data_IF_444139370947
#
_entry.id   IF_444139370947
#
_cell.length_a   1.000
_cell.length_b   1.000
_cell.length_c   1.000
_cell.angle_alpha   90.00
_cell.angle_beta   90.00
_cell.angle_gamma   90.00
#
_symmetry.space_group_name_H-M   'P 1'
#
loop_
_entity.id
_entity.type
_entity.pdbx_description
1 polymer ?
#
# COMPACT_ATOMS: atom_id res chain seq x y z
N UNK A 1 -13.84 19.54 -37.89
CA UNK A 1 -12.91 19.33 -37.59
C UNK A 1 -12.77 18.70 -35.71
N UNK A 2 -13.06 17.30 -35.50
CA UNK A 2 -12.96 16.31 -34.30
C UNK A 2 -11.09 16.49 -33.97
N UNK A 3 -11.20 17.16 -33.00
CA UNK A 3 -9.74 16.88 -32.44
C UNK A 3 -9.64 16.01 -31.81
N UNK A 4 -9.17 14.71 -32.05
CA UNK A 4 -8.69 13.58 -31.35
C UNK A 4 -8.06 13.90 -29.51
N UNK A 5 -9.00 13.43 -28.71
CA UNK A 5 -8.72 13.59 -27.80
C UNK A 5 -7.11 12.57 -27.76
N UNK A 6 -6.34 13.00 -27.09
CA UNK A 6 -4.94 12.38 -26.99
C UNK A 6 -4.96 11.42 -26.14
N UNK A 7 -5.30 10.02 -26.57
CA UNK A 7 -4.75 9.26 -25.21
C UNK A 7 -3.65 9.07 -24.58
N UNK A 8 -3.31 9.64 -23.35
CA UNK A 8 -1.92 9.58 -23.00
C UNK A 8 -1.89 7.89 -22.44
N UNK A 9 -1.14 7.85 -22.95
CA UNK A 9 -0.69 6.29 -22.83
C UNK A 9 0.11 6.32 -21.40
N UNK A 10 -0.45 5.40 -20.49
CA UNK A 10 0.57 4.91 -19.32
C UNK A 10 2.04 4.49 -19.66
N UNK A 11 2.95 5.87 -19.06
CA UNK A 11 4.63 4.94 -19.55
C UNK A 11 4.54 3.26 -18.98
N UNK A 12 5.17 2.78 -20.17
CA UNK A 12 5.61 1.34 -19.67
C UNK A 12 6.10 1.23 -18.31
N UNK A 13 6.96 2.04 -17.58
CA UNK A 13 7.53 1.95 -16.67
C UNK A 13 7.10 2.04 -15.57
N UNK A 14 5.63 2.55 -15.65
CA UNK A 14 4.54 2.54 -14.38
C UNK A 14 3.46 1.29 -14.46
N UNK A 15 3.63 0.64 -15.73
CA UNK A 15 3.14 -0.87 -15.61
C UNK A 15 3.71 -1.80 -15.05
N UNK A 16 5.55 -1.80 -15.44
CA UNK A 16 6.07 -2.79 -14.96
C UNK A 16 6.30 -2.35 -13.14
N UNK A 17 6.47 -1.82 -13.27
CA UNK A 17 6.67 -1.18 -11.44
C UNK A 17 4.97 -1.89 -10.65
N UNK A 18 4.35 -1.80 -11.56
CA UNK A 18 3.04 -1.97 -10.77
C UNK A 18 2.78 -3.59 -10.87
N UNK A 19 3.32 -4.62 -11.87
CA UNK A 19 3.31 -5.70 -12.02
C UNK A 19 4.41 -6.11 -10.92
N UNK A 20 5.40 -6.19 -10.99
CA UNK A 20 6.73 -5.84 -9.99
C UNK A 20 5.77 -5.58 -8.06
N UNK A 21 5.44 -4.69 -8.08
CA UNK A 21 4.16 -4.59 -6.51
C UNK A 21 3.50 -5.80 -6.45
N UNK A 22 2.33 -5.94 -7.52
CA UNK A 22 1.13 -7.01 -7.21
C UNK A 22 2.43 -8.62 -6.93
N UNK A 23 3.18 -8.85 -7.87
CA UNK A 23 4.17 -10.18 -7.36
C UNK A 23 4.53 -10.07 -6.09
N UNK A 24 4.99 -8.66 -5.94
CA UNK A 24 6.23 -8.84 -3.98
C UNK A 24 4.90 -9.07 -3.41
N UNK A 25 3.39 -8.58 -3.65
CA UNK A 25 2.60 -8.60 -2.55
C UNK A 25 1.80 -10.13 -2.58
N UNK A 26 2.01 -10.61 -3.64
CA UNK A 26 1.88 -12.03 -3.91
C UNK A 26 3.17 -13.40 -3.29
N UNK A 27 4.33 -12.95 -2.77
CA UNK A 27 5.40 -13.31 -2.37
C UNK A 27 5.28 -13.35 -1.08
N UNK A 28 5.05 -11.87 -0.27
CA UNK A 28 4.64 -11.76 1.28
C UNK A 28 3.53 -12.97 1.08
N UNK A 29 2.50 -12.77 0.60
CA UNK A 29 1.27 -13.30 1.45
C UNK A 29 2.09 -15.08 1.18
N UNK A 30 2.81 -15.74 0.45
CA UNK A 30 2.99 -17.20 0.03
C UNK A 30 4.03 -17.20 1.48
N UNK A 31 4.99 -16.52 1.80
CA UNK A 31 6.01 -16.28 2.95
C UNK A 31 5.03 -16.87 4.35
N UNK A 32 4.02 -16.18 4.37
CA UNK A 32 3.32 -16.24 5.54
C UNK A 32 2.05 -17.37 5.12
N UNK A 33 2.26 -18.41 4.09
CA UNK A 33 1.16 -19.44 4.05
C UNK A 33 -0.31 -18.93 3.78
N UNK A 34 -0.34 -18.03 3.01
CA UNK A 34 -1.47 -17.45 1.88
C UNK A 34 -1.62 -17.60 0.16
N UNK A 35 -1.92 -18.47 -0.01
CA UNK A 35 -2.53 -18.33 -1.30
C UNK A 35 -2.86 -17.43 -2.11
N UNK A 36 -1.90 -16.80 -2.94
CA UNK A 36 -2.82 -15.28 -3.51
C UNK A 36 -2.49 -15.49 -5.55
N UNK A 37 -3.86 -15.02 -5.90
CA UNK A 37 -3.92 -14.85 -7.04
C UNK A 37 -4.36 -13.58 -7.91
N UNK A 38 -3.76 -13.47 -8.79
CA UNK A 38 -3.80 -12.55 -9.35
C UNK A 38 -5.11 -12.63 -10.40
N UNK A 39 -6.35 -11.89 -10.78
CA UNK A 39 -7.43 -11.47 -11.26
C UNK A 39 -6.95 -11.53 -12.86
N UNK A 40 -8.32 -12.78 -13.39
CA UNK A 40 -7.78 -12.41 -14.93
C UNK A 40 -8.78 -11.17 -15.57
N UNK A 41 -9.56 -10.56 -14.33
CA UNK A 41 -9.92 -9.40 -15.48
C UNK A 41 -9.72 -8.12 -14.11
N UNK A 42 -9.80 -6.84 -14.69
CA UNK A 42 -9.83 -5.83 -14.01
C UNK A 42 -11.12 -5.33 -13.72
N UNK A 43 -11.46 -6.08 -11.95
CA UNK A 43 -12.94 -5.53 -11.72
C UNK A 43 -12.30 -4.40 -10.26
N UNK A 44 -11.52 -4.02 -10.42
CA UNK A 44 -11.04 -2.72 -9.16
C UNK A 44 -10.65 -3.57 -8.14
N UNK A 45 -9.79 -4.50 -8.19
CA UNK A 45 -8.81 -5.76 -7.33
C UNK A 45 -8.26 -6.15 -8.49
N UNK A 46 -6.79 -6.54 -7.73
CA UNK A 46 -5.74 -6.94 -8.21
C UNK A 46 -5.20 -8.61 -8.02
N UNK A 47 -5.62 -8.47 -6.54
CA UNK A 47 -5.36 -9.69 -5.99
C UNK A 47 -6.51 -10.54 -5.29
N UNK A 48 -6.87 -11.75 -5.15
CA UNK A 48 -7.13 -12.64 -4.42
C UNK A 48 -6.16 -14.02 -3.26
N UNK A 49 -7.24 -13.60 -2.39
CA UNK A 49 -5.73 -14.12 -0.96
C UNK A 49 -6.55 -15.27 -0.46
N UNK A 50 -6.15 -15.96 -0.21
CA UNK A 50 -6.93 -17.66 0.15
C UNK A 50 -6.00 -17.69 1.18
N UNK A 51 -6.69 -18.89 2.45
CA UNK A 51 -5.98 -19.82 2.88
C UNK A 51 -6.58 -21.01 2.93
N UNK A 52 -7.39 -21.55 1.36
CA UNK A 52 -7.39 -22.94 1.06
C UNK A 52 -6.82 -24.12 1.66
N UNK A 53 -5.22 -23.71 1.26
CA UNK A 53 -4.56 -25.19 2.26
C UNK A 53 -5.11 -25.67 3.98
N UNK A 54 -5.72 -24.52 4.79
CA UNK A 54 -6.03 -25.15 5.84
C UNK A 54 -7.92 -25.90 6.08
N UNK A 55 -8.12 -25.69 5.06
CA UNK A 55 -9.63 -26.64 4.55
C UNK A 55 -9.29 -28.05 3.72
N UNK A 56 -7.76 -28.11 3.16
CA UNK A 56 -7.07 -29.83 2.90
C UNK A 56 -6.46 -30.44 4.70
N UNK A 57 -6.10 -29.13 5.60
CA UNK A 57 -5.98 -30.38 6.49
C UNK A 57 -7.24 -30.70 7.73
N UNK A 58 -8.31 -30.28 7.04
CA UNK A 58 -9.63 -30.69 7.54
C UNK A 58 -10.07 -32.14 7.25
N UNK A 59 -9.45 -32.46 6.09
CA UNK A 59 -9.56 -33.93 4.80
C UNK A 59 -9.80 -35.16 5.77
N UNK A 60 -8.47 -34.71 7.00
CA UNK A 60 -8.38 -36.27 7.81
C UNK A 60 -8.51 -36.10 9.11
N UNK A 61 -9.03 -35.01 9.63
CA UNK A 61 -9.69 -34.68 11.24
C UNK A 61 -10.60 -33.89 11.44
N UNK A 62 -11.39 -34.78 12.63
CA UNK A 62 -12.85 -34.69 13.07
C UNK A 62 -12.78 -33.23 12.69
N UNK A 63 -14.47 -32.37 12.87
CA UNK A 63 -14.59 -30.77 12.62
C UNK A 63 -14.16 -30.06 13.93
N UNK A 64 -13.33 -30.04 13.53
CA UNK A 64 -12.68 -28.80 14.45
C UNK A 64 -13.76 -27.15 14.96
N UNK A 65 -13.47 -26.45 15.84
CA UNK A 65 -14.56 -25.49 15.98
C UNK A 65 -13.92 -23.93 15.31
N UNK A 66 -14.59 -23.17 14.09
CA UNK A 66 -14.31 -22.17 13.50
C UNK A 66 -13.15 -21.73 14.29
N UNK A 67 -12.13 -21.23 13.99
CA UNK A 67 -11.59 -20.38 14.83
C UNK A 67 -11.72 -19.03 14.32
N UNK A 68 -12.19 -18.09 15.05
CA UNK A 68 -12.94 -16.94 14.76
C UNK A 68 -11.90 -15.73 15.05
N UNK A 69 -10.57 -16.26 15.46
CA UNK A 69 -9.32 -15.34 15.57
C UNK A 69 -8.73 -15.23 14.26
N UNK A 70 -8.76 -16.12 13.45
CA UNK A 70 -8.45 -16.32 11.99
C UNK A 70 -9.43 -15.21 10.54
N UNK A 71 -8.91 -14.32 10.22
CA UNK A 71 -9.61 -13.13 9.18
C UNK A 71 -10.34 -14.60 8.36
N UNK A 72 -11.38 -14.16 7.98
CA UNK A 72 -12.38 -14.61 6.88
C UNK A 72 -11.61 -14.24 6.28
N UNK A 73 -11.79 -15.54 4.34
CA UNK A 73 -10.90 -15.46 3.36
C UNK A 73 -12.05 -15.80 2.60
N UNK A 74 -12.12 -15.61 1.31
CA UNK A 74 -10.92 -14.50 0.53
C UNK A 74 -11.18 -13.14 1.09
N UNK A 75 -9.77 -12.86 0.80
CA UNK A 75 -9.43 -11.65 1.07
C UNK A 75 -9.06 -10.65 -0.15
N UNK A 76 -10.11 -9.86 -0.40
CA UNK A 76 -9.77 -9.04 -2.07
C UNK A 76 -8.65 -7.79 -2.23
N UNK A 77 -7.75 -7.49 -2.64
CA UNK A 77 -6.72 -6.72 -2.47
C UNK A 77 -6.49 -6.19 -3.57
N UNK A 78 -6.60 -4.65 -3.64
CA UNK A 78 -6.05 -3.92 -4.52
C UNK A 78 -4.56 -3.11 -3.96
N UNK A 79 -3.61 -3.74 -5.10
CA UNK A 79 -2.48 -3.22 -4.69
C UNK A 79 -1.87 -1.95 -5.42
N UNK A 80 -1.13 -1.02 -4.83
CA UNK A 80 -0.13 -0.01 -5.76
C UNK A 80 0.73 0.30 -5.09
N UNK A 81 1.55 0.53 -6.32
CA UNK A 81 3.21 0.66 -6.14
C UNK A 81 3.85 2.15 -6.31
N UNK A 82 4.70 2.26 -6.03
CA UNK A 82 5.48 3.84 -6.25
C UNK A 82 6.71 3.52 -5.96
N UNK A 83 7.72 4.22 -6.63
CA UNK A 83 9.32 4.40 -6.91
C UNK A 83 9.16 5.89 -5.90
N UNK A 84 10.01 6.01 -4.64
CA UNK A 84 9.66 6.73 -3.75
C UNK A 84 11.50 7.63 -4.48
N UNK A 85 10.89 9.14 -3.75
CA UNK A 85 11.87 9.76 -3.98
C UNK A 85 12.75 10.27 -3.19
N UNK A 86 14.00 10.55 -3.36
CA UNK A 86 14.74 10.95 -1.79
C UNK A 86 14.86 12.21 -1.80
N UNK A 87 14.76 12.96 -0.48
CA UNK A 87 14.62 14.51 -0.41
C UNK A 87 15.65 14.41 0.15
N UNK A 88 15.93 15.80 -0.27
CA UNK A 88 17.38 16.48 -0.08
C UNK A 88 17.12 17.01 1.95
N UNK A 89 18.62 15.98 2.65
CA UNK A 89 18.75 16.32 3.59
C UNK A 89 18.36 18.07 3.87
N UNK A 90 17.84 18.77 5.01
CA UNK A 90 17.87 20.23 5.45
C UNK A 90 19.54 20.10 5.65
N UNK A 91 20.04 21.77 5.72
CA UNK A 91 21.19 22.19 5.55
C UNK A 91 21.39 22.02 6.55
N UNK A 92 20.33 22.51 8.04
CA UNK A 92 20.51 22.73 9.32
C UNK A 92 19.97 21.08 9.97
N UNK A 93 21.33 20.41 10.56
CA UNK A 93 21.91 18.99 11.40
C UNK A 93 20.97 17.75 10.47
N UNK A 94 22.12 17.08 11.41
CA UNK A 94 21.90 15.33 10.48
C UNK A 94 20.83 14.72 10.73
N UNK A 95 19.98 14.99 9.69
CA UNK A 95 18.76 14.69 9.26
C UNK A 95 18.73 13.26 8.33
N UNK A 96 18.14 12.68 9.10
CA UNK A 96 18.12 10.69 8.33
C UNK A 96 17.51 11.06 7.12
N UNK A 97 18.17 10.25 5.92
CA UNK A 97 17.99 9.96 4.94
C UNK A 97 16.47 9.55 4.64
N UNK A 98 15.78 10.44 4.10
CA UNK A 98 14.40 9.88 3.74
C UNK A 98 14.02 10.06 2.13
N UNK A 99 12.72 9.33 2.43
CA UNK A 99 12.50 9.58 0.82
C UNK A 99 10.35 9.52 0.49
N UNK A 100 10.21 10.43 -0.44
CA UNK A 100 8.72 10.94 -0.40
C UNK A 100 8.24 10.19 -1.66
N UNK A 101 6.82 9.99 -1.62
CA UNK A 101 5.93 9.54 -2.99
C UNK A 101 4.20 9.50 -2.68
N UNK A 102 3.83 9.14 -3.38
CA UNK A 102 2.33 9.36 -3.91
C UNK A 102 1.65 8.01 -4.55
N UNK A 103 0.45 7.05 -4.04
CA UNK A 103 -0.18 6.08 -4.75
C UNK A 103 -1.43 6.96 -5.04
N UNK A 104 -1.21 6.79 -6.19
CA UNK A 104 -3.15 7.23 -6.98
C UNK A 104 -3.48 6.22 -6.56
N UNK A 105 -4.84 6.26 -7.16
CA UNK A 105 -5.64 5.86 -6.92
C UNK A 105 -7.34 6.51 -7.72
N UNK A 106 -8.29 5.94 -8.11
CA UNK A 106 -9.29 6.47 -9.20
C UNK A 106 -10.53 6.56 -7.57
N UNK A 107 -11.11 7.54 -7.78
CA UNK A 107 -12.01 7.57 -7.05
C UNK A 107 -13.06 6.64 -7.04
N UNK A 108 -13.59 6.07 -8.10
CA UNK A 108 -14.15 4.46 -8.13
C UNK A 108 -13.42 3.54 -7.48
N UNK A 109 -12.45 3.43 -7.70
CA UNK A 109 -11.56 1.96 -6.81
C UNK A 109 -11.17 2.44 -5.43
N UNK A 110 -11.29 3.39 -4.84
CA UNK A 110 -10.88 3.94 -3.53
C UNK A 110 -12.46 3.79 -2.91
N UNK A 111 -14.15 3.72 -4.11
CA UNK A 111 -15.18 3.66 -3.31
C UNK A 111 -15.48 2.37 -3.36
N UNK A 112 -14.82 1.43 -4.04
CA UNK A 112 -15.06 0.03 -4.11
C UNK A 112 -14.30 -0.55 -2.63
N UNK A 113 -13.42 -0.34 -2.25
CA UNK A 113 -12.45 -1.01 -1.86
C UNK A 113 -13.45 -0.46 -0.29
N UNK A 114 -13.87 0.49 -0.05
CA UNK A 114 -14.34 1.15 1.20
C UNK A 114 -15.97 0.22 1.16
N UNK A 115 -16.25 -0.38 0.25
CA UNK A 115 -17.42 -0.86 0.52
C UNK A 115 -17.49 -2.07 0.29
N UNK A 116 -16.31 -3.03 -0.27
CA UNK A 116 -15.90 -4.03 -0.02
C UNK A 116 -15.72 -4.45 1.50
N UNK A 117 -16.76 -5.80 1.92
CA UNK A 117 -16.15 -6.75 3.30
C UNK A 117 -14.77 -7.17 3.03
N UNK A 118 -14.07 -7.01 3.64
CA UNK A 118 -12.86 -8.42 3.68
C UNK A 118 -12.25 -7.85 2.24
N UNK A 119 -12.16 -6.36 2.34
CA UNK A 119 -10.78 -6.12 1.19
C UNK A 119 -9.76 -5.46 2.12
N UNK A 120 -8.92 -5.54 1.40
CA UNK A 120 -7.02 -4.34 1.55
C UNK A 120 -7.05 -3.38 0.14
N UNK A 121 -6.24 -2.14 0.85
CA UNK A 121 -5.24 -1.84 0.05
C UNK A 121 -3.97 -2.21 0.34
N UNK A 122 -3.17 -2.88 -0.52
CA UNK A 122 -2.02 -3.12 -0.30
C UNK A 122 -1.12 -1.99 -0.91
N UNK A 123 0.06 -1.30 -0.32
CA UNK A 123 0.83 -0.62 -0.91
C UNK A 123 2.43 -0.98 -1.02
N UNK A 124 3.21 -0.60 -1.84
CA UNK A 124 4.37 -1.06 -2.04
C UNK A 124 5.55 0.10 -2.70
N UNK A 125 6.40 0.48 -1.67
CA UNK A 125 6.89 1.96 -1.75
C UNK A 125 8.57 1.16 -2.13
N UNK A 126 8.65 1.43 -3.08
CA UNK A 126 10.42 1.11 -4.08
C UNK A 126 11.26 1.81 -3.51
N UNK A 127 12.11 1.86 -3.03
CA UNK A 127 13.47 2.79 -2.66
C UNK A 127 15.02 2.24 -2.73
N UNK A 128 15.25 3.00 -3.70
CA UNK A 128 17.00 3.10 -4.21
C UNK A 128 17.37 3.16 -3.18
N UNK A 129 17.98 2.59 -2.34
CA UNK A 129 19.38 2.91 -1.42
C UNK A 129 20.83 2.71 -1.61
N UNK A 130 21.09 3.42 -1.68
CA UNK A 130 22.84 4.37 -1.85
C UNK A 130 23.67 3.08 -1.52
N UNK A 131 24.01 2.03 -1.62
CA UNK A 131 25.65 1.19 -1.15
C UNK A 131 26.53 1.19 -2.19
N UNK A 132 27.36 1.71 -2.04
CA UNK A 132 28.58 2.47 -2.54
C UNK A 132 28.76 0.85 -3.92
N UNK A 133 28.52 -0.62 -3.82
CA UNK A 133 29.20 -1.37 -4.86
C UNK A 133 27.90 -2.01 -5.25
N UNK A 134 26.43 -2.01 -4.69
CA UNK A 134 25.52 -2.61 -5.39
C UNK A 134 24.24 -1.60 -5.57
N UNK A 135 23.24 -1.21 -6.47
CA UNK A 135 21.94 -0.33 -6.08
C UNK A 135 21.29 -2.07 -5.59
N UNK A 136 21.09 -1.95 -4.37
CA UNK A 136 19.94 -2.45 -3.73
C UNK A 136 18.83 -1.82 -3.82
N UNK A 137 17.23 -2.44 -4.51
CA UNK A 137 16.00 -1.72 -4.41
C UNK A 137 15.71 -2.46 -3.16
N UNK A 138 15.32 -1.62 -2.50
CA UNK A 138 14.77 -2.27 -1.33
C UNK A 138 12.86 -1.76 -1.77
N UNK A 139 12.00 -2.70 -1.35
CA UNK A 139 10.92 -2.80 -1.57
C UNK A 139 10.11 -2.68 0.05
N UNK A 140 9.47 -1.70 0.39
CA UNK A 140 8.16 -1.85 1.70
C UNK A 140 6.84 -1.98 1.47
N UNK A 141 6.99 -3.33 1.85
CA UNK A 141 4.96 -3.23 1.58
C UNK A 141 4.26 -3.18 3.17
N UNK A 142 3.18 -2.87 2.78
CA UNK A 142 1.64 -2.69 4.04
C UNK A 142 0.83 -3.09 3.48
N UNK A 143 -0.43 -3.31 4.57
CA UNK A 143 -1.96 -3.60 3.78
C UNK A 143 -2.61 -2.52 4.63
N UNK A 144 -3.71 -1.95 4.55
CA UNK A 144 -4.64 -1.51 5.08
C UNK A 144 -5.84 -2.13 4.65
N UNK A 145 -6.84 -2.40 5.82
CA UNK A 145 -8.06 -2.93 5.44
C UNK A 145 -9.09 -2.26 4.65
N UNK A 146 -10.06 -2.41 4.42
CA UNK A 146 -11.33 -1.55 4.39
C UNK A 146 -11.76 -0.94 5.00
N UNK A 147 -11.66 -1.21 6.32
CA UNK A 147 -12.26 -0.11 7.37
C UNK A 147 -11.66 0.57 8.32
N UNK A 148 -9.92 0.50 7.81
CA UNK A 148 -8.87 1.36 7.94
C UNK A 148 -9.07 2.41 6.40
N UNK A 149 -9.09 2.10 5.57
CA UNK A 149 -8.88 2.63 4.50
C UNK A 149 -9.97 4.03 4.51
N UNK A 150 -11.26 3.26 4.94
CA UNK A 150 -12.93 4.31 5.39
C UNK A 150 -11.96 5.36 6.33
N UNK A 151 -11.25 4.92 7.67
CA UNK A 151 -10.93 5.82 8.53
C UNK A 151 -9.81 6.72 8.00
N UNK A 152 -9.18 6.19 7.16
CA UNK A 152 -8.02 7.09 6.45
C UNK A 152 -8.68 8.33 5.62
N UNK A 153 -9.88 7.77 4.46
CA UNK A 153 -10.03 8.86 3.50
C UNK A 153 -10.81 9.57 4.68
N UNK A 154 -11.64 9.09 6.01
CA UNK A 154 -12.25 10.42 6.51
C UNK A 154 -11.89 11.30 7.42
N UNK A 155 -10.54 11.11 7.67
CA UNK A 155 -9.46 12.04 8.33
C UNK A 155 -8.33 12.58 6.89
N UNK A 156 -8.91 12.67 5.45
CA UNK A 156 -8.29 13.24 4.86
C UNK A 156 -6.73 13.07 4.16
N UNK A 157 -6.91 11.72 4.20
CA UNK A 157 -5.03 11.41 3.76
C UNK A 157 -5.46 10.90 2.20
N UNK A 158 -6.59 10.48 1.87
CA UNK A 158 -6.69 10.48 0.59
C UNK A 158 -6.99 11.91 -0.54
N UNK A 159 -6.10 12.89 -0.79
CA UNK A 159 -5.75 13.94 -1.20
C UNK A 159 -6.52 14.13 -2.67
N UNK A 160 -7.24 15.24 -2.82
CA UNK A 160 -8.13 15.56 -4.41
C UNK A 160 -7.10 16.55 -4.60
N UNK A 161 -5.97 16.23 -6.36
CA UNK A 161 -5.29 17.29 -6.53
C UNK A 161 -6.40 18.04 -7.56
N UNK A 162 -5.69 18.85 -7.64
CA UNK A 162 -6.53 20.14 -9.50
C UNK A 162 -6.05 19.63 -10.40
N UNK A 163 -7.24 19.36 -11.17
CA UNK A 163 -7.41 19.14 -12.42
C UNK A 163 -6.42 17.22 -12.48
N UNK A 164 -6.85 16.24 -11.45
CA UNK A 164 -6.60 15.23 -11.62
C UNK A 164 -7.89 14.50 -11.43
N UNK A 165 -8.15 13.21 -12.17
CA UNK A 165 -9.39 12.60 -11.82
C UNK A 165 -8.72 11.18 -10.91
N UNK A 166 -7.71 11.75 -10.31
CA UNK A 166 -7.29 10.89 -9.18
C UNK A 166 -6.64 11.06 -8.08
N UNK A 167 -7.33 10.69 -6.66
CA UNK A 167 -6.89 10.99 -5.54
C UNK A 167 -5.40 10.31 -5.31
N UNK A 168 -4.71 11.23 -4.04
CA UNK A 168 -3.39 10.47 -4.03
C UNK A 168 -3.15 10.57 -2.43
N UNK A 169 -2.62 9.15 -2.09
CA UNK A 169 -2.46 8.97 -0.97
C UNK A 169 -0.51 9.43 -0.73
N UNK A 170 -0.51 10.26 0.09
CA UNK A 170 0.99 10.87 0.02
C UNK A 170 1.51 10.03 1.13
N UNK A 171 3.02 9.61 1.30
CA UNK A 171 3.43 9.09 2.18
C UNK A 171 5.09 9.23 2.38
N UNK A 172 6.09 9.43 3.37
CA UNK A 172 7.30 9.77 3.86
C UNK A 172 7.81 8.22 4.54
N UNK A 173 8.89 7.96 3.72
CA UNK A 173 9.73 6.99 4.76
C UNK A 173 11.15 7.29 5.10
N UNK A 174 11.28 7.21 5.90
CA UNK A 174 12.39 8.22 6.76
C UNK A 174 13.80 6.63 7.35
N UNK A 175 14.95 6.36 7.16
CA UNK A 175 15.52 5.38 7.67
C UNK A 175 15.94 4.90 8.99
N UNK A 176 15.81 3.82 9.20
CA UNK A 176 15.94 3.41 10.39
C UNK A 176 17.41 4.46 11.26
N UNK A 177 17.02 4.76 12.66
CA UNK A 177 17.77 5.10 13.60
C UNK A 177 19.92 4.33 13.78
N UNK A 178 20.24 4.57 13.48
CA UNK A 178 21.44 3.34 13.45
C UNK A 178 21.62 2.04 14.97
N UNK A 179 20.68 2.54 16.07
CA UNK A 179 20.37 2.07 17.42
C UNK A 179 19.20 1.59 17.08
N UNK A 180 18.52 1.46 16.71
CA UNK A 180 17.14 0.92 16.62
C UNK A 180 16.95 -0.54 16.27
N UNK A 181 16.39 -1.01 16.94
CA UNK A 181 16.32 -2.66 16.95
C UNK A 181 15.62 -3.06 15.16
N UNK A 182 16.27 -4.01 14.68
CA UNK A 182 15.49 -4.28 13.90
C UNK A 182 14.10 -5.16 13.83
N UNK A 183 13.09 -4.35 14.03
CA UNK A 183 11.66 -4.51 14.01
C UNK A 183 11.33 -4.37 12.30
N UNK A 184 10.37 -5.17 11.60
CA UNK A 184 9.75 -4.94 10.27
C UNK A 184 9.25 -3.61 10.85
N UNK A 185 10.01 -3.06 9.60
CA UNK A 185 9.22 -1.66 9.46
C UNK A 185 7.92 -0.40 9.95
N UNK A 186 8.82 0.50 10.93
CA UNK A 186 7.37 1.31 11.12
C UNK A 186 7.89 2.65 10.83
N UNK A 187 8.82 2.89 9.78
CA UNK A 187 9.30 4.38 9.60
C UNK A 187 8.62 4.42 8.36
N UNK A 188 7.45 4.36 8.04
CA UNK A 188 6.45 4.69 7.07
C UNK A 188 5.45 5.21 7.65
N UNK A 189 5.34 6.85 7.48
CA UNK A 189 4.23 7.57 7.96
C UNK A 189 3.55 8.51 6.18
N UNK A 190 2.04 8.93 6.67
CA UNK A 190 1.00 9.21 5.86
C UNK A 190 1.60 10.60 5.95
N UNK A 191 0.80 11.32 4.90
CA UNK A 191 0.61 12.86 5.12
C UNK A 191 -1.36 12.78 4.71
N UNK A 192 -2.09 14.07 5.39
CA UNK A 192 -3.29 14.52 5.27
C UNK A 192 -3.20 16.17 4.59
N UNK A 193 -4.22 16.00 4.00
CA UNK A 193 -4.53 17.31 3.86
C UNK A 193 -4.40 18.33 4.90
N UNK A 194 -4.19 19.71 4.28
CA UNK A 194 -4.19 20.72 5.73
C UNK A 194 -5.59 21.71 5.24
N UNK A 195 -5.84 21.41 6.58
CA UNK A 195 -7.09 21.96 7.53
C UNK A 195 -7.05 23.12 7.50
N UNK A 196 -5.99 23.98 7.96
CA UNK A 196 -5.83 25.26 7.98
C UNK A 196 -6.68 25.90 7.15
N UNK A 197 -7.43 27.17 7.73
CA UNK A 197 -8.44 27.83 6.59
C UNK A 197 -7.83 28.52 5.68
N UNK A 198 -7.58 28.90 4.12
CA UNK A 198 -7.28 29.36 3.00
C UNK A 198 -6.14 28.46 2.71
N UNK A 199 -5.84 27.06 3.02
CA UNK A 199 -4.40 26.21 2.48
C UNK A 199 -5.37 25.56 1.17
N UNK A 200 -4.36 25.73 0.40
CA UNK A 200 -4.74 24.74 -1.42
C UNK A 200 -5.16 23.76 -0.99
N UNK A 201 -5.58 23.42 -2.26
CA UNK A 201 -6.00 21.41 -2.51
C UNK A 201 -4.85 21.19 -2.97
N UNK A 202 -4.05 19.83 -1.87
CA UNK A 202 -2.54 19.10 -2.54
C UNK A 202 -1.90 19.84 -0.94
N UNK A 203 -2.49 20.92 -0.25
CA UNK A 203 -1.08 21.49 0.87
C UNK A 203 -0.97 20.44 1.96
N UNK A 204 -0.14 19.73 1.69
CA UNK A 204 0.54 18.76 2.85
C UNK A 204 0.56 19.37 4.14
N UNK A 205 0.44 18.24 5.11
CA UNK A 205 0.75 18.32 6.90
C UNK A 205 1.06 17.08 7.46
N UNK A 206 1.75 17.33 8.21
CA UNK A 206 2.32 16.06 9.06
C UNK A 206 1.21 14.78 9.61
N UNK A 207 1.13 13.67 9.14
CA UNK A 207 0.39 12.39 9.33
C UNK A 207 1.57 11.43 10.85
N UNK A 208 0.68 10.77 10.82
CA UNK A 208 1.13 9.79 11.50
C UNK A 208 2.04 8.66 10.85
N UNK A 209 2.58 7.59 12.13
CA UNK A 209 3.32 5.98 11.25
C UNK A 209 2.34 5.26 11.73
N UNK A 210 2.81 4.32 10.72
CA UNK A 210 1.85 3.06 10.64
C UNK A 210 2.25 2.12 11.36
N UNK A 211 0.89 1.52 12.06
CA UNK A 211 1.43 0.49 13.14
C UNK A 211 1.98 -0.87 12.78
N UNK A 212 3.01 -1.59 13.57
CA UNK A 212 3.81 -2.89 13.17
C UNK A 212 2.93 -3.70 12.64
N UNK A 213 1.71 -4.00 13.02
CA UNK A 213 1.09 -5.22 12.42
C UNK A 213 0.59 -4.81 10.94
N UNK A 214 0.43 -3.40 10.13
CA UNK A 214 -0.08 -3.35 8.60
C UNK A 214 1.14 -4.04 7.83
N UNK A 215 2.10 -4.03 8.40
CA UNK A 215 3.93 -4.96 8.14
C UNK A 215 3.84 -6.54 7.61
N UNK A 216 2.89 -6.95 8.49
CA UNK A 216 2.60 -8.25 8.52
C UNK A 216 1.87 -9.15 7.98
N UNK A 217 2.04 -9.28 6.59
CA UNK A 217 1.19 -10.00 5.76
C UNK A 217 0.06 -11.20 6.41
N UNK A 218 0.89 -12.21 7.36
CA UNK A 218 0.39 -12.93 8.42
C UNK A 218 -1.22 -12.51 9.05
N UNK A 219 -0.86 -11.44 8.95
CA UNK A 219 -2.34 -10.43 9.64
C UNK A 219 -3.36 -10.00 8.56
N UNK A 220 -3.00 -10.62 7.25
CA UNK A 220 -3.78 -10.18 5.94
C UNK A 220 -5.32 -10.34 6.95
N UNK A 221 -6.08 -9.21 6.79
CA UNK A 221 -7.73 -9.71 6.52
C UNK A 221 -8.03 -9.23 7.98
N UNK A 222 -6.99 -9.44 9.15
CA UNK A 222 -7.35 -9.15 10.68
C UNK A 222 -7.52 -7.81 10.95
N UNK A 223 -9.25 -7.63 11.34
CA UNK A 223 -9.52 -6.64 11.82
C UNK A 223 -10.67 -6.73 12.84
#
# INVERSE_FOLDING_TARGET
MATAKSSSSIPTEFLYIGAAGEHYIMSECFRHNMEAFKLPIDKGFDLVVTRAYRHLSRLDDAPKPVDRSVPETPVYVQVKSRQATPIAPSKDKGDRPSWEGYFSIKPSDLALICATPNSALACVLFVDTRGELMRSRTAYAWWMSSAYVNLMRDNGHFIEMPNKDTLELWVRYVEPAPDSGYKQNTYISFFKQCQIKGSEPGKKSSGFLLAEERFDFGQLGAE
#
